data_IF_443248147909
#
_entry.id   IF_443248147909
#
_cell.length_a   1.000
_cell.length_b   1.000
_cell.length_c   1.000
_cell.angle_alpha   90.00
_cell.angle_beta   90.00
_cell.angle_gamma   90.00
#
_symmetry.space_group_name_H-M   'P 1'
#
loop_
_entity.id
_entity.type
_entity.pdbx_description
1 polymer ?
#
# COMPACT_ATOMS: atom_id res chain seq x y z
N UNK A 1 -10.61 19.80 16.64
CA UNK A 1 -10.72 19.75 15.88
C UNK A 1 -10.51 18.37 15.42
N UNK A 2 -11.44 18.17 13.83
CA UNK A 2 -11.11 16.42 13.73
C UNK A 2 -10.42 16.32 11.93
N UNK A 3 -9.54 15.73 12.42
CA UNK A 3 -8.88 15.49 10.89
C UNK A 3 -9.55 13.94 10.20
N UNK A 4 -9.65 13.69 9.31
CA UNK A 4 -10.14 12.55 8.50
C UNK A 4 -8.88 12.38 8.04
N UNK A 5 -8.14 10.79 7.75
CA UNK A 5 -7.31 10.58 6.72
C UNK A 5 -8.16 8.86 6.27
N UNK A 6 -8.18 9.15 4.74
CA UNK A 6 -8.39 8.57 3.93
C UNK A 6 -7.66 7.17 4.46
N UNK A 7 -8.42 5.83 4.53
CA UNK A 7 -8.08 4.60 4.75
C UNK A 7 -8.00 4.04 3.97
N UNK A 8 -6.86 4.55 2.88
CA UNK A 8 -6.56 3.82 1.27
C UNK A 8 -5.25 4.61 0.78
N UNK A 9 -4.82 4.11 -0.14
CA UNK A 9 -3.57 4.10 -0.85
C UNK A 9 -2.80 4.10 0.45
N UNK A 10 -1.88 5.21 -0.17
CA UNK A 10 -0.30 5.07 0.91
C UNK A 10 -0.46 5.46 2.75
N UNK A 11 -1.96 5.23 3.13
CA UNK A 11 -2.55 5.10 3.86
C UNK A 11 -2.06 3.62 4.68
N UNK A 12 -1.43 3.06 3.99
CA UNK A 12 -1.33 1.68 4.49
C UNK A 12 0.35 1.68 4.66
N UNK A 13 1.14 2.52 3.90
CA UNK A 13 2.36 2.76 4.15
C UNK A 13 2.96 3.92 5.10
N UNK A 14 1.81 4.80 5.24
CA UNK A 14 2.21 6.16 6.00
C UNK A 14 1.70 6.33 7.00
N UNK A 15 0.15 5.83 6.82
CA UNK A 15 -0.94 5.88 8.37
C UNK A 15 -0.27 6.20 9.48
N UNK A 16 0.99 4.89 10.10
CA UNK A 16 1.24 5.13 11.50
C UNK A 16 2.12 6.41 11.71
N UNK A 17 2.52 6.86 10.96
CA UNK A 17 2.88 8.78 10.69
C UNK A 17 2.00 9.13 11.23
N UNK A 18 1.22 9.29 10.07
CA UNK A 18 0.36 10.65 9.84
C UNK A 18 -0.88 10.13 11.02
N UNK A 19 -1.54 9.45 11.40
CA UNK A 19 -2.36 9.32 12.59
C UNK A 19 -1.67 9.84 14.25
N UNK A 20 -0.40 8.85 14.10
CA UNK A 20 0.05 9.60 15.58
C UNK A 20 0.68 11.02 15.42
N UNK A 21 1.43 11.76 14.39
CA UNK A 21 1.48 13.22 13.83
C UNK A 21 0.47 13.71 14.69
N UNK A 22 -0.86 13.54 14.27
CA UNK A 22 -1.85 14.31 14.12
C UNK A 22 -2.49 14.52 15.78
N UNK A 23 -2.57 12.81 16.30
CA UNK A 23 -2.72 12.81 17.87
C UNK A 23 -1.87 13.41 18.72
N UNK A 24 -0.67 13.36 18.32
CA UNK A 24 0.54 13.79 19.17
C UNK A 24 0.50 15.52 19.55
N UNK A 25 -0.23 15.97 18.16
CA UNK A 25 -0.88 17.39 18.11
C UNK A 25 -1.64 18.10 19.13
N UNK A 26 -2.75 16.36 19.42
CA UNK A 26 -3.88 16.81 20.24
C UNK A 26 -5.26 16.92 19.74
N UNK A 27 -5.05 16.50 17.94
CA UNK A 27 -5.80 16.41 16.96
C UNK A 27 -7.16 15.22 17.10
N UNK A 28 -8.12 15.01 17.19
CA UNK A 28 -9.02 13.89 17.10
C UNK A 28 -8.61 13.55 15.76
N UNK A 29 -8.17 12.25 15.26
CA UNK A 29 -7.98 11.32 14.12
C UNK A 29 -9.26 10.77 14.18
N UNK A 30 -9.85 10.77 12.67
CA UNK A 30 -10.83 9.82 12.16
C UNK A 30 -10.49 9.05 10.50
N UNK A 31 -10.36 7.95 10.94
CA UNK A 31 -10.21 7.07 9.52
C UNK A 31 -10.95 6.22 9.59
N UNK A 32 -10.98 5.95 7.89
CA UNK A 32 -12.40 5.29 7.43
C UNK A 32 -11.70 3.59 7.84
N UNK A 33 -13.50 3.12 8.18
CA UNK A 33 -13.31 1.56 8.27
C UNK A 33 -12.83 0.82 6.81
N UNK A 34 -12.34 -0.28 6.81
CA UNK A 34 -12.40 -1.39 5.41
C UNK A 34 -13.57 -0.61 4.47
N UNK A 35 -12.84 -1.03 3.27
CA UNK A 35 -13.40 -0.27 2.04
C UNK A 35 -14.80 -1.56 1.72
N UNK A 36 -15.67 -1.15 1.62
CA UNK A 36 -17.03 -1.75 1.38
C UNK A 36 -17.44 -1.71 -0.01
N UNK A 37 -18.85 -2.14 -0.89
CA UNK A 37 -19.23 -1.91 -1.79
C UNK A 37 -20.29 -0.70 -1.96
N UNK A 38 -19.88 0.05 -0.55
CA UNK A 38 -20.67 1.33 -0.58
C UNK A 38 -19.93 2.19 -0.92
N UNK A 39 -18.92 1.76 -0.24
CA UNK A 39 -17.79 2.98 -0.22
C UNK A 39 -16.90 3.18 -2.12
N UNK A 40 -17.09 2.27 -2.74
CA UNK A 40 -16.70 2.11 -4.07
C UNK A 40 -17.81 2.20 -5.07
N UNK A 41 -18.77 1.91 -4.47
CA UNK A 41 -19.88 2.70 -5.64
C UNK A 41 -20.41 3.99 -5.53
N UNK A 42 -19.97 4.68 -4.21
CA UNK A 42 -20.03 6.21 -3.86
C UNK A 42 -18.84 7.04 -4.78
N UNK A 43 -17.78 6.00 -4.36
CA UNK A 43 -16.37 6.43 -5.08
C UNK A 43 -16.29 6.76 -6.64
N UNK A 44 -16.94 5.95 -7.47
CA UNK A 44 -17.05 5.50 -8.54
C UNK A 44 -18.21 6.58 -9.36
N UNK A 45 -19.19 6.97 -8.60
CA UNK A 45 -20.17 8.01 -8.44
C UNK A 45 -19.82 9.34 -8.81
N UNK A 46 -18.40 9.80 -8.23
CA UNK A 46 -17.67 10.80 -8.31
C UNK A 46 -16.28 11.36 -8.82
N UNK A 47 -16.05 10.16 -9.45
CA UNK A 47 -15.21 9.38 -10.57
C UNK A 47 -14.88 9.69 -11.81
N UNK A 48 -14.22 10.28 -13.29
CA UNK A 48 -14.11 9.88 -14.23
C UNK A 48 -14.04 8.46 -14.39
N UNK A 49 -14.48 7.99 -15.59
CA UNK A 49 -14.48 6.55 -15.52
C UNK A 49 -13.41 6.08 -15.82
N UNK A 50 -12.27 6.68 -16.87
CA UNK A 50 -11.07 6.08 -16.86
C UNK A 50 -10.02 6.00 -15.59
N UNK A 51 -10.48 6.37 -14.39
CA UNK A 51 -9.37 6.27 -13.24
C UNK A 51 -9.22 5.49 -12.67
N UNK A 52 -8.53 5.07 -11.85
CA UNK A 52 -7.72 3.63 -11.38
C UNK A 52 -9.29 3.58 -10.06
N UNK A 53 -8.94 1.87 -9.79
CA UNK A 53 -9.77 1.50 -9.00
C UNK A 53 -9.36 2.01 -7.90
N UNK A 54 -8.34 1.97 -7.37
CA UNK A 54 -8.24 2.42 -6.17
C UNK A 54 -8.41 3.81 -6.02
N UNK A 55 -8.13 4.58 -6.76
CA UNK A 55 -8.63 6.33 -6.42
C UNK A 55 -9.94 6.40 -6.64
N UNK A 56 -10.81 5.63 -7.24
CA UNK A 56 -12.30 5.83 -7.09
C UNK A 56 -12.70 4.96 -5.62
N UNK A 57 -11.73 4.07 -4.95
CA UNK A 57 -11.82 3.66 -3.71
C UNK A 57 -11.61 5.46 -2.49
N UNK A 58 -10.63 5.18 -2.76
CA UNK A 58 -10.18 6.63 -1.68
C UNK A 58 -11.43 7.75 -2.35
N UNK A 59 -11.84 7.90 -3.46
CA UNK A 59 -12.92 9.00 -3.11
C UNK A 59 -14.27 8.83 -2.59
N UNK A 60 -14.29 7.39 -2.49
CA UNK A 60 -15.03 6.85 -1.48
C UNK A 60 -15.44 7.18 -0.17
N UNK A 61 -13.68 6.83 0.14
CA UNK A 61 -13.53 7.02 1.52
C UNK A 61 -13.27 8.64 2.22
N UNK A 62 -13.48 9.44 1.11
CA UNK A 62 -13.34 11.06 1.40
C UNK A 62 -15.01 11.10 1.52
N UNK A 63 -15.91 10.91 0.67
CA UNK A 63 -16.89 11.25 0.77
C UNK A 63 -17.45 10.22 2.33
N UNK A 64 -17.00 9.20 2.89
CA UNK A 64 -17.13 8.98 4.17
C UNK A 64 -17.20 9.81 5.42
N UNK A 65 -15.77 10.11 5.16
CA UNK A 65 -14.78 11.25 6.24
C UNK A 65 -15.82 12.85 5.98
N UNK A 66 -16.11 13.21 5.32
CA UNK A 66 -17.23 14.43 4.94
C UNK A 66 -18.96 13.74 5.65
N UNK A 67 -18.74 12.52 5.26
CA UNK A 67 -20.45 12.18 5.69
C UNK A 67 -20.48 12.07 7.83
N UNK A 68 -18.80 11.94 8.17
CA UNK A 68 -18.71 12.07 9.82
C UNK A 68 -18.34 13.26 10.15
N UNK A 69 -18.41 14.29 9.10
CA UNK A 69 -18.42 16.18 9.73
C UNK A 69 -16.95 16.05 9.99
N UNK A 70 -16.05 15.16 9.92
CA UNK A 70 -14.45 15.82 9.81
C UNK A 70 -14.40 17.48 9.06
N UNK A 71 -13.82 18.21 10.45
CA UNK A 71 -12.90 19.50 10.11
C UNK A 71 -12.40 19.71 9.05
N UNK A 72 -11.35 18.67 8.78
CA UNK A 72 -10.68 18.49 7.51
C UNK A 72 -10.39 16.86 7.38
N UNK A 73 -10.44 17.08 5.84
CA UNK A 73 -9.52 15.69 5.24
C UNK A 73 -8.09 15.68 4.61
N UNK A 74 -7.31 15.00 5.50
CA UNK A 74 -6.44 14.73 4.84
C UNK A 74 -5.73 14.55 3.34
N UNK A 75 -5.48 14.84 2.94
CA UNK A 75 -5.22 15.08 1.44
C UNK A 75 -3.65 15.13 0.80
N UNK A 76 -2.94 14.47 1.50
CA UNK A 76 -1.10 14.78 0.80
C UNK A 76 -1.00 14.61 -0.56
N UNK A 77 -0.26 15.52 -1.01
CA UNK A 77 0.25 15.64 -2.76
C UNK A 77 1.43 15.04 -2.46
N UNK A 78 1.37 13.89 -2.89
CA UNK A 78 2.89 12.42 -2.75
C UNK A 78 3.93 13.43 -4.03
N UNK A 79 4.63 13.51 -4.00
CA UNK A 79 5.10 13.98 -5.41
C UNK A 79 6.54 13.30 -5.48
N UNK A 80 7.35 13.05 -4.33
CA UNK A 80 8.47 11.80 -4.68
C UNK A 80 9.08 11.71 -3.50
N UNK A 81 9.43 10.64 -2.83
CA UNK A 81 10.10 9.98 -2.29
C UNK A 81 11.19 9.61 -2.27
N UNK A 82 12.24 9.53 -3.10
CA UNK A 82 13.43 9.10 -3.60
C UNK A 82 13.98 10.64 -4.66
N UNK A 83 15.36 10.81 -4.51
CA UNK A 83 16.24 11.76 -5.56
C UNK A 83 15.66 10.60 -7.32
N UNK A 84 15.31 11.77 -8.12
CA UNK A 84 14.91 11.49 -9.47
C UNK A 84 13.30 10.91 -9.64
N UNK A 85 12.52 10.32 -9.11
CA UNK A 85 12.21 9.51 -8.65
C UNK A 85 10.69 10.32 -8.39
N UNK A 86 9.50 9.80 -8.63
CA UNK A 86 8.03 10.20 -9.16
C UNK A 86 6.95 9.55 -8.11
N UNK A 87 5.97 10.02 -7.98
CA UNK A 87 4.32 9.03 -7.58
C UNK A 87 3.77 8.95 -8.99
N UNK A 88 3.18 8.22 -8.75
CA UNK A 88 2.07 8.55 -10.36
C UNK A 88 1.21 9.86 -10.61
N UNK A 89 0.90 10.16 -11.70
CA UNK A 89 0.19 11.37 -11.81
C UNK A 89 -0.94 11.89 -10.90
N UNK A 90 -1.59 10.41 -10.91
CA UNK A 90 -2.65 10.80 -9.54
C UNK A 90 -2.04 10.69 -8.17
N UNK A 91 -1.49 10.57 -7.63
CA UNK A 91 -0.79 11.05 -6.31
C UNK A 91 -0.77 12.25 -6.63
N UNK A 92 0.25 12.59 -7.80
CA UNK A 92 0.48 14.25 -7.80
C UNK A 92 -0.35 15.21 -7.95
N UNK A 93 -1.70 14.83 -8.32
CA UNK A 93 -2.54 15.42 -8.79
C UNK A 93 -4.11 15.22 -7.57
N UNK A 94 -3.76 14.17 -6.73
CA UNK A 94 -4.80 13.81 -5.87
C UNK A 94 -5.26 14.62 -5.50
N UNK A 95 -5.09 16.08 -4.54
CA UNK A 95 -5.77 16.93 -3.79
C UNK A 95 -6.25 17.81 -5.19
N UNK A 96 -6.11 18.16 -6.05
CA UNK A 96 -6.53 18.88 -7.20
C UNK A 96 -7.79 18.22 -7.36
N UNK A 97 -7.69 17.14 -7.99
CA UNK A 97 -8.91 16.26 -8.20
C UNK A 97 -9.96 16.24 -7.08
N UNK A 98 -9.70 15.65 -5.69
CA UNK A 98 -11.01 15.60 -4.88
C UNK A 98 -10.92 17.14 -4.76
N UNK A 99 -10.35 18.19 -4.80
CA UNK A 99 -11.44 19.66 -4.55
C UNK A 99 -12.12 20.24 -5.50
N UNK A 100 -11.92 19.42 -6.76
CA UNK A 100 -12.32 19.59 -8.10
C UNK A 100 -13.40 18.58 -8.58
N UNK A 101 -13.63 17.40 -7.79
CA UNK A 101 -14.55 16.23 -8.06
C UNK A 101 -15.23 15.86 -7.00
N UNK A 102 -15.31 16.43 -5.72
CA UNK A 102 -15.94 16.54 -4.77
C UNK A 102 -16.48 17.61 -3.86
N UNK A 103 -17.27 18.37 -4.10
CA UNK A 103 -17.51 19.90 -3.82
C UNK A 103 -17.78 19.79 -2.28
N UNK A 104 -17.92 19.00 -1.80
CA UNK A 104 -18.45 19.01 -0.44
C UNK A 104 -17.12 19.02 0.65
N UNK A 105 -16.23 18.55 0.10
CA UNK A 105 -15.06 18.70 0.07
C UNK A 105 -14.36 19.99 0.21
N UNK A 106 -14.24 20.39 -0.69
CA UNK A 106 -13.59 21.94 -1.21
C UNK A 106 -13.03 22.38 0.03
N UNK A 107 -13.66 22.89 0.79
CA UNK A 107 -13.52 23.91 2.48
C UNK A 107 -12.83 23.01 3.48
N UNK A 108 -12.82 21.87 3.73
CA UNK A 108 -12.07 20.80 3.92
C UNK A 108 -11.17 20.18 4.15
N UNK A 109 -10.48 20.33 3.03
CA UNK A 109 -8.86 20.38 2.34
C UNK A 109 -7.95 20.35 3.30
N UNK A 110 -6.83 19.33 3.51
CA UNK A 110 -5.87 19.84 4.22
C UNK A 110 -4.93 19.07 3.27
N UNK A 111 -3.99 19.52 2.98
CA UNK A 111 -2.81 18.93 2.04
C UNK A 111 -1.53 19.89 2.29
N UNK A 112 -0.54 19.23 1.50
CA UNK A 112 0.75 19.26 1.70
C UNK A 112 1.58 18.62 0.70
N UNK A 113 2.52 19.02 0.32
CA UNK A 113 3.37 18.55 -0.92
C UNK A 113 4.47 17.72 0.27
N UNK A 114 4.49 16.57 0.08
CA UNK A 114 5.52 15.15 -0.09
C UNK A 114 6.72 15.11 -1.18
N UNK A 115 7.42 16.14 -1.14
CA UNK A 115 8.62 16.06 -1.46
C UNK A 115 9.97 15.55 -0.60
N UNK A 116 10.68 14.28 -0.43
CA UNK A 116 11.69 13.45 0.01
C UNK A 116 12.47 12.61 -0.45
N UNK A 117 14.15 13.10 -0.55
CA UNK A 117 14.78 12.37 -1.12
C UNK A 117 15.44 10.63 -0.21
N UNK A 118 14.26 10.09 0.55
CA UNK A 118 14.48 9.49 1.02
C UNK A 118 12.88 8.48 1.38
N UNK A 119 12.76 7.44 1.40
CA UNK A 119 11.11 6.79 2.23
C UNK A 119 10.98 7.39 3.47
N UNK A 120 11.97 8.17 4.44
CA UNK A 120 11.45 8.93 5.64
C UNK A 120 10.73 9.89 4.91
N UNK A 121 9.45 10.20 5.46
CA UNK A 121 8.85 11.49 5.13
C UNK A 121 8.68 11.70 6.92
N UNK A 122 9.58 12.25 7.75
CA UNK A 122 9.35 12.54 9.61
C UNK A 122 10.31 13.71 9.61
N UNK A 123 10.27 14.19 8.06
CA UNK A 123 11.07 15.73 8.93
C UNK A 123 9.60 16.64 9.06
N UNK A 124 10.24 17.59 9.88
CA UNK A 124 9.08 18.74 10.21
C UNK A 124 8.72 19.43 9.32
N UNK A 125 9.82 20.08 8.51
CA UNK A 125 9.75 20.88 7.51
C UNK A 125 8.41 20.48 6.55
N UNK A 126 8.30 19.01 6.82
CA UNK A 126 7.26 18.68 5.59
C UNK A 126 5.73 19.55 6.19
N UNK A 127 5.90 19.26 7.29
CA UNK A 127 4.16 19.48 8.05
C UNK A 127 4.29 21.44 8.24
N UNK A 128 5.56 21.85 8.55
CA UNK A 128 5.62 23.55 8.59
C UNK A 128 4.25 24.17 7.83
N UNK A 129 3.88 23.78 6.56
CA UNK A 129 3.30 24.52 5.79
C UNK A 129 1.37 24.58 5.87
N UNK A 130 1.12 23.62 7.06
CA UNK A 130 -0.20 23.36 7.48
C UNK A 130 0.02 23.97 9.00
N UNK A 131 0.71 24.60 9.60
CA UNK A 131 0.68 24.83 11.16
C UNK A 131 0.08 26.14 11.16
N UNK A 132 -0.47 26.58 10.24
CA UNK A 132 -1.40 28.02 10.50
C UNK A 132 -2.83 27.11 10.32
N UNK A 133 -3.19 26.48 9.52
CA UNK A 133 -4.59 25.85 9.79
C UNK A 133 -5.20 25.21 10.92
N UNK A 134 -3.88 24.34 11.17
CA UNK A 134 -4.30 23.78 12.67
C UNK A 134 -4.18 24.48 14.16
N UNK A 135 -3.90 25.54 13.92
CA UNK A 135 -2.84 26.35 14.97
C UNK A 135 -1.91 26.03 16.09
N UNK A 136 -1.02 25.38 15.27
CA UNK A 136 0.20 25.16 15.99
C UNK A 136 1.34 25.24 16.05
N UNK A 137 2.06 25.41 17.25
CA UNK A 137 3.58 26.34 16.36
C UNK A 137 4.38 25.00 16.01
N UNK A 138 5.78 25.75 15.33
CA UNK A 138 7.14 25.14 14.83
C UNK A 138 7.24 23.94 15.98
N UNK A 139 7.53 24.34 17.12
CA UNK A 139 8.11 23.49 18.53
C UNK A 139 7.35 22.11 18.48
N UNK A 140 6.07 22.07 18.81
CA UNK A 140 4.49 21.55 19.00
C UNK A 140 4.39 20.30 17.22
N UNK A 141 5.21 20.70 16.10
CA UNK A 141 4.98 20.08 14.73
C UNK A 141 6.44 19.09 14.95
N UNK A 142 7.82 20.13 15.47
CA UNK A 142 8.90 18.86 15.61
C UNK A 142 9.05 18.07 16.43
N UNK A 143 8.44 18.42 17.74
CA UNK A 143 7.91 16.76 19.01
C UNK A 143 7.34 16.16 18.16
N UNK A 144 6.07 16.64 17.41
CA UNK A 144 4.87 15.31 17.26
C UNK A 144 5.80 14.28 15.82
N UNK A 145 6.35 15.19 14.85
CA UNK A 145 6.84 14.43 13.41
C UNK A 145 8.39 13.76 14.41
N UNK A 146 8.75 13.86 15.78
CA UNK A 146 9.93 13.09 16.21
C UNK A 146 9.19 11.95 17.04
N UNK A 147 8.01 12.17 17.41
CA UNK A 147 7.47 10.89 18.16
C UNK A 147 7.21 10.45 17.04
N UNK A 148 6.16 10.62 16.43
CA UNK A 148 5.53 9.60 15.24
C UNK A 148 6.10 9.19 14.19
N UNK A 149 7.64 9.95 14.28
CA UNK A 149 8.58 9.25 12.89
C UNK A 149 9.07 8.12 13.35
N UNK A 150 9.12 8.02 14.90
CA UNK A 150 9.93 6.59 15.71
C UNK A 150 8.46 5.32 15.75
N UNK A 151 7.69 5.84 15.99
CA UNK A 151 6.33 5.21 15.32
C UNK A 151 6.69 4.48 14.13
N UNK A 152 6.71 5.12 12.81
CA UNK A 152 6.70 4.85 11.48
C UNK A 152 8.15 3.89 11.48
N UNK A 153 9.52 4.31 12.27
CA UNK A 153 10.63 3.39 12.06
C UNK A 153 10.23 2.11 12.79
N UNK A 154 9.51 1.87 13.52
CA UNK A 154 9.50 0.68 14.61
C UNK A 154 8.21 0.07 13.20
N UNK A 155 7.37 0.67 12.91
CA UNK A 155 6.27 0.22 11.70
C UNK A 155 7.70 -0.53 10.75
N UNK A 156 8.17 0.16 10.41
CA UNK A 156 8.90 -0.38 9.10
C UNK A 156 10.00 -1.45 9.44
N UNK A 157 10.67 -1.21 10.49
CA UNK A 157 11.28 -2.38 11.09
C UNK A 157 10.44 -3.58 11.23
N UNK A 158 9.04 -3.64 12.04
CA UNK A 158 8.44 -4.99 11.83
C UNK A 158 8.38 -5.51 10.40
N UNK A 159 8.25 -4.67 9.51
CA UNK A 159 7.95 -5.16 8.21
C UNK A 159 9.61 -5.89 7.44
N UNK A 160 10.74 -5.39 7.58
CA UNK A 160 11.86 -6.12 7.56
C UNK A 160 12.04 -7.49 8.66
N UNK A 161 11.39 -7.22 8.93
CA UNK A 161 11.55 -8.75 10.09
C UNK A 161 10.69 -9.92 9.76
N UNK A 162 9.46 -9.68 8.27
CA UNK A 162 8.72 -10.69 7.65
C UNK A 162 7.55 -10.46 7.64
N UNK A 163 7.08 -9.27 8.78
CA UNK A 163 5.66 -8.98 9.13
C UNK A 163 5.01 -8.28 8.08
N UNK A 164 3.57 -8.63 7.57
CA UNK A 164 2.74 -7.68 6.75
C UNK A 164 3.10 -6.45 7.14
N UNK A 165 2.50 -5.68 6.16
CA UNK A 165 1.44 -3.98 6.91
C UNK A 165 0.77 -4.04 7.88
N UNK A 166 -0.29 -4.96 7.71
CA UNK A 166 -1.69 -5.78 8.64
C UNK A 166 -1.17 -5.99 9.77
N UNK A 167 0.01 -7.04 10.32
CA UNK A 167 0.54 -7.58 11.07
C UNK A 167 1.34 -6.46 11.77
N UNK A 168 2.26 -5.81 11.11
CA UNK A 168 3.16 -4.84 11.95
C UNK A 168 2.30 -3.81 12.50
N UNK A 169 1.43 -3.43 11.81
CA UNK A 169 -0.19 -2.37 12.79
C UNK A 169 -0.43 -3.16 13.74
N UNK A 170 -1.02 -4.30 13.46
CA UNK A 170 -1.76 -4.91 15.02
C UNK A 170 -1.15 -4.94 16.40
N UNK A 171 0.39 -5.26 15.62
CA UNK A 171 1.67 -5.17 17.01
C UNK A 171 1.98 -3.94 17.30
N UNK A 172 2.05 -2.49 16.59
CA UNK A 172 2.12 -1.42 17.25
C UNK A 172 0.92 -1.06 17.70
N UNK A 173 -0.08 -1.29 17.76
CA UNK A 173 -1.81 -1.37 18.21
C UNK A 173 -1.89 -2.12 19.80
N UNK A 174 -1.10 -2.95 19.86
CA UNK A 174 -0.44 -4.01 20.80
C UNK A 174 -1.74 -5.10 20.98
N UNK A 175 -2.83 -4.99 20.15
CA UNK A 175 -3.58 -6.34 19.53
C UNK A 175 -2.71 -7.62 19.53
N UNK A 176 -1.71 -7.85 19.52
CA UNK A 176 -0.60 -8.77 19.42
C UNK A 176 -0.93 -9.23 17.64
N UNK A 177 0.09 -10.35 16.82
CA UNK A 177 0.09 -10.70 15.46
C UNK A 177 -0.53 -11.79 16.08
N UNK A 178 -1.34 -12.82 15.90
CA UNK A 178 -1.43 -14.39 15.68
C UNK A 178 -0.72 -14.60 14.75
N UNK A 179 0.46 -15.37 15.15
CA UNK A 179 2.03 -15.91 14.39
C UNK A 179 0.97 -17.27 14.10
N UNK A 180 0.29 -17.95 13.76
CA UNK A 180 0.15 -19.34 12.98
C UNK A 180 0.91 -19.37 12.01
N UNK A 181 2.19 -20.34 12.79
CA UNK A 181 3.79 -21.05 12.27
C UNK A 181 2.89 -21.62 11.22
N UNK A 182 3.11 -21.04 9.82
CA UNK A 182 3.33 -22.55 8.93
C UNK A 182 3.40 -23.54 8.99
N UNK A 183 2.64 -24.59 8.77
CA UNK A 183 2.70 -25.72 8.39
C UNK A 183 3.00 -26.62 7.13
N UNK A 184 3.22 -25.45 6.11
CA UNK A 184 3.44 -25.62 4.90
C UNK A 184 4.04 -25.09 4.54
N UNK A 185 5.26 -25.34 3.56
CA UNK A 185 6.94 -25.13 3.42
C UNK A 185 7.17 -24.08 1.88
N UNK A 186 5.62 -23.85 1.38
CA UNK A 186 5.52 -22.90 0.10
C UNK A 186 6.22 -21.64 0.73
N UNK A 187 6.74 -20.95 -0.07
CA UNK A 187 7.65 -19.31 0.09
C UNK A 187 6.38 -18.27 -1.14
N UNK A 188 6.28 -17.54 -1.02
CA UNK A 188 5.14 -17.12 -1.83
C UNK A 188 5.49 -15.56 -2.11
N UNK A 189 6.12 -15.40 -3.23
CA UNK A 189 6.65 -13.50 -3.62
C UNK A 189 5.09 -12.84 -3.75
N UNK A 190 4.65 -12.25 -3.43
CA UNK A 190 3.47 -11.08 -3.00
C UNK A 190 4.02 -9.41 -3.49
N UNK A 191 3.37 -9.51 -5.18
CA UNK A 191 4.02 -8.27 -6.10
C UNK A 191 2.64 -7.46 -6.21
N UNK A 192 2.71 -5.97 -5.65
CA UNK A 192 1.86 -5.02 -5.80
C UNK A 192 1.73 -3.74 -4.60
N UNK A 193 1.05 -2.64 -5.70
CA UNK A 193 1.10 -1.62 -4.81
C UNK A 193 0.66 -1.52 -3.18
N UNK A 194 0.86 -1.35 -2.55
CA UNK A 194 0.87 -1.15 -0.77
C UNK A 194 -0.59 -1.21 -0.55
N UNK A 195 -1.46 -0.27 -1.54
CA UNK A 195 -2.97 -0.05 -1.36
C UNK A 195 -3.71 -1.23 -2.20
N UNK A 196 -3.20 -2.04 -3.31
CA UNK A 196 -3.49 -3.14 -4.32
C UNK A 196 -3.83 -4.50 -3.07
N UNK A 197 -2.77 -4.46 -2.86
CA UNK A 197 -1.85 -5.57 -1.59
C UNK A 197 -3.27 -5.98 -0.17
N UNK A 198 -3.01 -4.38 0.50
CA UNK A 198 -3.61 -4.15 1.66
C UNK A 198 -4.80 -3.95 2.17
N UNK A 199 -5.80 -3.08 0.51
CA UNK A 199 -7.21 -3.25 0.83
C UNK A 199 -8.21 -4.58 0.49
N UNK A 200 -8.69 -4.33 1.43
CA UNK A 200 -9.36 -5.73 1.44
C UNK A 200 -10.64 -5.88 0.46
N UNK A 201 -11.00 -5.09 -0.09
CA UNK A 201 -11.76 -5.39 -1.36
C UNK A 201 -10.90 -5.84 -2.23
N UNK A 202 -9.79 -5.01 -2.61
CA UNK A 202 -9.09 -4.95 -3.73
C UNK A 202 -8.42 -6.94 -4.08
N UNK A 203 -7.54 -6.54 -2.75
CA UNK A 203 -6.52 -7.95 -2.87
C UNK A 203 -7.87 -8.92 -1.97
N UNK A 204 -9.15 -8.79 -1.89
CA UNK A 204 -9.35 -9.70 -0.91
C UNK A 204 -8.82 -10.56 0.38
N UNK A 205 -8.46 -9.84 1.14
CA UNK A 205 -7.30 -10.53 2.07
C UNK A 205 -6.57 -11.33 1.41
N UNK A 206 -6.37 -11.50 0.46
CA UNK A 206 -5.24 -12.78 -0.28
C UNK A 206 -3.73 -13.05 0.69
N UNK A 207 -3.75 -11.45 1.71
CA UNK A 207 -2.17 -12.27 2.26
C UNK A 207 -3.08 -13.24 3.48
N UNK A 208 -4.06 -13.06 4.12
CA UNK A 208 -4.48 -14.01 4.85
C UNK A 208 -5.15 -15.22 4.87
N UNK A 209 -5.31 -15.12 3.30
CA UNK A 209 -5.74 -16.45 2.87
C UNK A 209 -4.59 -17.51 2.76
N UNK A 210 -2.80 -16.58 2.21
CA UNK A 210 -2.38 -16.97 1.72
C UNK A 210 -1.26 -18.05 2.84
N UNK A 211 -2.14 -17.07 3.88
CA UNK A 211 -1.39 -17.24 5.59
C UNK A 211 -2.04 -19.02 5.67
N UNK A 212 -3.10 -18.57 5.62
CA UNK A 212 -4.61 -19.63 5.80
C UNK A 212 -3.97 -21.14 5.27
N UNK A 213 -3.57 -21.13 4.12
CA UNK A 213 -3.08 -22.12 2.67
C UNK A 213 -1.82 -22.35 3.71
N UNK A 214 -1.20 -21.86 4.51
CA UNK A 214 0.27 -22.70 5.16
C UNK A 214 1.04 -21.48 4.51
N UNK A 215 1.12 -21.07 3.45
CA UNK A 215 2.18 -20.19 2.58
C UNK A 215 3.26 -19.00 3.25
N UNK A 216 4.26 -18.95 3.55
CA UNK A 216 5.07 -17.90 3.86
C UNK A 216 5.15 -16.83 2.95
N UNK A 217 4.94 -15.65 3.45
CA UNK A 217 4.48 -14.28 2.50
C UNK A 217 5.60 -13.72 2.47
N UNK A 218 6.34 -13.22 1.41
CA UNK A 218 7.12 -12.25 1.19
C UNK A 218 6.14 -11.07 0.15
N UNK A 219 6.45 -9.76 0.70
CA UNK A 219 6.49 -8.76 0.04
C UNK A 219 7.62 -8.17 -0.07
N UNK A 220 7.37 -6.44 -0.98
CA UNK A 220 8.63 -5.91 -1.31
C UNK A 220 9.49 -4.98 -0.37
N UNK A 221 7.53 -4.69 1.07
CA UNK A 221 8.20 -3.73 2.36
C UNK A 221 9.09 -4.50 3.56
N UNK A 222 9.07 -6.06 3.40
CA UNK A 222 10.02 -6.75 4.00
C UNK A 222 11.11 -6.74 3.38
N UNK A 223 11.65 -6.83 2.38
CA UNK A 223 13.14 -6.53 1.91
C UNK A 223 13.55 -4.68 1.96
N UNK A 224 15.02 -5.05 2.20
CA UNK A 224 15.79 -3.91 2.47
C UNK A 224 15.91 -2.50 1.50
N UNK A 225 15.69 -1.69 1.53
CA UNK A 225 15.73 -0.40 0.32
C UNK A 225 16.95 -0.40 -0.08
N UNK A 226 18.06 -0.53 0.16
CA UNK A 226 19.46 -0.91 -0.16
C UNK A 226 19.65 -1.98 -0.75
N UNK A 227 18.65 -3.22 -0.75
CA UNK A 227 18.92 -4.50 -1.85
C UNK A 227 17.99 -4.52 -2.79
N UNK A 228 16.86 -3.06 -2.68
CA UNK A 228 15.83 -3.37 -3.82
C UNK A 228 16.68 -2.52 -4.81
N UNK A 229 17.14 -1.53 -4.26
CA UNK A 229 18.23 -0.81 -4.81
C UNK A 229 19.34 -1.49 -5.95
N UNK A 230 19.68 -2.07 -5.10
CA UNK A 230 21.19 -3.04 -5.84
C UNK A 230 20.70 -3.90 -7.12
N UNK A 231 19.77 -4.44 -6.93
CA UNK A 231 18.84 -5.42 -8.23
C UNK A 231 18.49 -4.59 -9.22
N UNK A 232 18.13 -3.36 -9.31
CA UNK A 232 17.47 -2.78 -10.44
C UNK A 232 18.40 -1.30 -10.65
N UNK A 233 19.83 -1.61 -10.26
CA UNK A 233 21.09 -0.51 -10.49
C UNK A 233 21.55 -1.72 -11.91
N UNK A 234 21.69 -2.68 -12.14
CA UNK A 234 21.97 -3.49 -13.46
C UNK A 234 21.10 -3.38 -14.68
N UNK A 235 20.12 -2.35 -14.54
CA UNK A 235 19.55 -1.63 -15.43
C UNK A 235 20.10 -0.11 -16.00
N UNK A 236 19.89 -0.82 -17.78
CA UNK A 236 20.65 1.12 -18.08
C UNK A 236 19.46 2.00 -17.93
N UNK A 237 17.81 1.74 -17.94
CA UNK A 237 17.10 2.75 -17.25
C UNK A 237 16.07 1.97 -16.24
N UNK A 238 16.09 2.21 -15.44
CA UNK A 238 15.02 1.65 -13.71
C UNK A 238 13.99 2.63 -14.36
N UNK A 239 12.60 2.13 -13.72
CA UNK A 239 11.35 3.00 -13.81
C UNK A 239 11.22 3.85 -13.11
N UNK A 240 10.87 4.89 -13.79
CA UNK A 240 10.16 6.24 -13.00
C UNK A 240 9.28 6.56 -11.77
N UNK A 241 8.61 5.55 -11.76
CA UNK A 241 7.82 5.40 -10.63
C UNK A 241 8.22 4.79 -9.30
N UNK A 242 8.39 5.37 -8.16
CA UNK A 242 8.67 4.43 -6.86
C UNK A 242 8.42 3.48 -6.47
N UNK A 243 7.15 3.43 -6.36
CA UNK A 243 6.42 1.87 -6.61
C UNK A 243 7.02 0.65 -7.38
N UNK A 244 6.89 1.28 -8.39
CA UNK A 244 7.16 0.26 -9.33
C UNK A 244 8.69 -0.02 -9.64
N UNK A 245 9.73 0.96 -9.27
CA UNK A 245 10.85 -0.13 -9.36
C UNK A 245 11.17 -0.31 -7.50
N UNK A 246 10.42 -0.23 -6.71
CA UNK A 246 10.50 -1.25 -5.31
C UNK A 246 9.86 -2.39 -5.66
N UNK A 247 9.28 -2.17 -6.52
CA UNK A 247 8.38 -3.92 -6.51
C UNK A 247 9.27 -4.52 -7.35
N UNK A 248 10.06 -3.77 -8.67
CA UNK A 248 10.78 -4.43 -9.84
C UNK A 248 12.04 -4.83 -9.00
N UNK A 249 12.42 -4.21 -7.98
CA UNK A 249 13.97 -4.89 -7.28
C UNK A 249 13.58 -5.92 -6.46
N UNK A 250 12.02 -5.67 -5.58
CA UNK A 250 12.04 -6.72 -5.32
C UNK A 250 11.11 -8.68 -6.17
N UNK A 251 10.90 -8.39 -7.28
CA UNK A 251 10.82 -8.95 -8.10
C UNK A 251 12.16 -9.57 -9.12
N UNK A 252 13.34 -8.86 -9.06
CA UNK A 252 14.33 -9.60 -9.17
C UNK A 252 15.13 -10.10 -8.07
N UNK A 253 14.86 -9.90 -6.68
CA UNK A 253 15.24 -11.05 -5.87
C UNK A 253 14.49 -12.00 -5.26
N UNK A 254 13.30 -12.04 -5.75
CA UNK A 254 12.70 -13.26 -6.39
C UNK A 254 13.13 -14.24 -7.08
N UNK A 255 12.48 -13.71 -8.66
CA UNK A 255 13.26 -14.33 -9.54
C UNK A 255 14.27 -14.59 -9.46
N UNK A 256 15.17 -13.65 -9.71
CA UNK A 256 16.72 -14.41 -10.01
C UNK A 256 17.11 -15.03 -8.94
N UNK A 257 17.56 -14.42 -7.51
CA UNK A 257 17.90 -15.21 -6.52
C UNK A 257 17.53 -16.49 -6.58
N UNK A 258 16.13 -16.95 -6.85
CA UNK A 258 15.12 -17.95 -6.54
C UNK A 258 14.98 -18.23 -4.74
N UNK A 259 14.22 -16.60 -4.27
CA UNK A 259 14.01 -17.33 -2.94
C UNK A 259 12.31 -17.51 -2.69
N UNK A 260 11.73 -17.37 -3.62
CA UNK A 260 10.28 -18.03 -3.86
C UNK A 260 9.92 -19.37 -4.48
N UNK A 261 9.04 -20.03 -4.36
CA UNK A 261 8.81 -20.63 -5.07
C UNK A 261 7.33 -20.57 -5.90
N UNK A 262 6.76 -19.31 -5.96
CA UNK A 262 6.24 -18.66 -7.12
C UNK A 262 5.65 -17.15 -6.75
N UNK A 263 5.05 -16.81 -7.03
CA UNK A 263 4.78 -15.19 -7.47
C UNK A 263 3.51 -14.98 -7.69
N UNK A 264 2.76 -14.20 -7.36
CA UNK A 264 1.42 -13.19 -7.15
C UNK A 264 1.49 -12.24 -7.19
N UNK A 265 1.55 -11.45 -8.06
CA UNK A 265 1.26 -10.29 -8.76
C UNK A 265 -0.15 -9.60 -8.37
N UNK A 266 -0.91 -8.65 -7.95
CA UNK A 266 -1.89 -8.14 -7.21
C UNK A 266 -1.39 -6.81 -8.05
N UNK A 267 -2.79 -6.22 -8.85
CA UNK A 267 -3.22 -4.98 -10.01
C UNK A 267 -4.44 -4.91 -9.90
N UNK A 268 -4.65 -3.47 -10.06
CA UNK A 268 -5.72 -2.89 -10.26
C UNK A 268 -6.03 -2.30 -11.81
N UNK A 269 -7.65 -2.47 -12.15
CA UNK A 269 -7.71 -1.92 -13.37
C UNK A 269 -7.44 -0.50 -13.85
N UNK A 270 -7.35 -0.10 -15.04
CA UNK A 270 -6.60 1.69 -15.20
C UNK A 270 -5.09 2.22 -14.14
N UNK A 271 -4.61 0.90 -14.04
CA UNK A 271 -3.35 1.60 -13.09
C UNK A 271 -1.77 1.59 -14.36
N UNK A 272 -2.13 2.67 -14.63
CA UNK A 272 -0.63 2.19 -15.89
C UNK A 272 0.49 2.38 -15.53
N UNK A 273 1.29 3.12 -14.16
CA UNK A 273 2.76 2.62 -14.19
C UNK A 273 3.15 0.85 -14.04
N UNK A 274 1.62 0.57 -13.36
CA UNK A 274 1.63 -0.96 -13.16
C UNK A 274 1.54 -2.34 -14.04
N UNK A 275 0.95 -1.25 -15.06
CA UNK A 275 0.59 -2.53 -16.69
C UNK A 275 1.86 -2.53 -17.62
N UNK A 276 2.81 -1.67 -17.10
CA UNK A 276 4.17 -1.95 -17.36
C UNK A 276 5.23 -2.72 -16.42
N UNK A 277 5.20 -2.76 -15.19
CA UNK A 277 5.41 -3.70 -14.32
C UNK A 277 5.33 -5.07 -14.52
N UNK A 278 3.31 -5.34 -15.06
CA UNK A 278 3.24 -6.60 -15.09
C UNK A 278 4.11 -7.17 -16.31
N UNK A 279 4.24 -6.50 -17.10
CA UNK A 279 5.18 -7.25 -18.64
C UNK A 279 6.11 -7.37 -17.99
N UNK A 280 7.03 -6.64 -17.31
CA UNK A 280 8.22 -6.95 -16.68
C UNK A 280 8.49 -8.34 -15.71
N UNK A 281 7.67 -8.16 -15.02
CA UNK A 281 7.40 -9.84 -13.96
C UNK A 281 7.12 -10.79 -14.85
N UNK A 282 6.50 -10.67 -15.94
CA UNK A 282 5.78 -11.72 -16.77
C UNK A 282 7.35 -12.15 -17.75
N UNK A 283 7.97 -11.08 -18.11
CA UNK A 283 9.22 -11.61 -19.02
C UNK A 283 10.06 -12.19 -17.65
N UNK A 284 10.85 -11.89 -16.98
CA UNK A 284 11.19 -12.54 -15.27
C UNK A 284 10.52 -14.03 -14.86
N UNK A 285 9.74 -14.10 -14.64
CA UNK A 285 9.03 -15.30 -14.63
C UNK A 285 9.22 -16.37 -16.22
N UNK A 286 9.38 -16.33 -16.97
CA UNK A 286 9.92 -17.00 -18.21
C UNK A 286 10.80 -17.36 -18.16
N UNK A 287 11.79 -16.24 -18.03
CA UNK A 287 13.62 -16.71 -17.70
C UNK A 287 13.87 -17.30 -16.80
N UNK A 288 13.42 -17.09 -14.99
CA UNK A 288 13.63 -17.80 -14.27
C UNK A 288 12.80 -19.39 -14.32
N UNK A 289 12.11 -19.40 -14.75
CA UNK A 289 10.61 -21.06 -14.25
C UNK A 289 10.28 -20.50 -13.31
N UNK A 290 10.06 -19.72 -12.79
CA UNK A 290 9.75 -19.42 -11.25
C UNK A 290 7.83 -19.33 -11.55
N UNK A 291 6.88 -20.08 -11.35
CA UNK A 291 5.51 -20.09 -11.54
C UNK A 291 5.39 -18.50 -11.36
N UNK A 292 4.08 -17.88 -11.83
CA UNK A 292 3.93 -16.52 -12.04
C UNK A 292 2.30 -16.50 -12.60
N UNK A 293 1.69 -15.76 -11.36
CA UNK A 293 0.15 -14.78 -11.78
C UNK A 293 -0.18 -13.87 -11.49
N UNK A 294 -1.14 -13.26 -12.07
CA UNK A 294 -1.60 -11.88 -12.41
C UNK A 294 -2.83 -11.80 -11.79
N UNK A 295 -3.31 -11.16 -10.55
CA UNK A 295 -4.70 -11.16 -10.40
C UNK A 295 -5.23 -9.27 -10.70
N UNK A 296 -5.74 -9.07 -11.35
CA UNK A 296 -6.06 -7.76 -12.42
C UNK A 296 -7.84 -7.65 -10.89
N UNK A 297 -8.13 -7.01 -10.39
CA UNK A 297 -9.06 -6.46 -9.94
C UNK A 297 -9.73 -5.25 -10.44
N UNK A 298 -11.18 -5.41 -10.68
CA UNK A 298 -11.80 -4.18 -11.14
C UNK A 298 -12.93 -3.99 -10.59
N UNK A 299 -14.09 -3.07 -10.67
CA UNK A 299 -15.24 -2.20 -9.73
C UNK A 299 -16.21 -3.41 -9.83
N UNK A 300 -16.08 -4.78 -10.90
CA UNK A 300 -17.15 -4.85 -10.97
C UNK A 300 -16.73 -6.42 -10.31
N UNK A 301 -15.36 -6.82 -9.74
CA UNK A 301 -14.60 -8.12 -9.52
C UNK A 301 -16.06 -8.70 -8.19
N UNK A 302 -16.13 -10.00 -8.17
CA UNK A 302 -16.80 -10.64 -6.87
C UNK A 302 -15.98 -11.55 -6.40
N UNK A 303 -16.41 -11.83 -5.26
CA UNK A 303 -15.57 -12.22 -4.36
C UNK A 303 -15.25 -13.76 -4.33
N UNK A 304 -15.92 -14.26 -5.57
CA UNK A 304 -15.23 -16.00 -5.09
C UNK A 304 -14.29 -16.28 -6.03
N UNK A 305 -14.42 -15.32 -7.36
CA UNK A 305 -13.35 -16.14 -8.15
C UNK A 305 -11.86 -15.92 -8.06
N UNK A 306 -11.38 -14.81 -6.97
CA UNK A 306 -9.87 -14.58 -6.84
C UNK A 306 -9.63 -15.40 -6.17
N UNK A 307 -10.36 -15.71 -4.56
CA UNK A 307 -9.86 -17.20 -3.85
C UNK A 307 -9.56 -18.42 -4.23
N UNK A 308 -10.33 -18.79 -5.43
CA UNK A 308 -10.07 -20.03 -6.32
C UNK A 308 -9.11 -20.15 -6.85
N UNK A 309 -8.37 -18.91 -7.72
CA UNK A 309 -7.12 -18.45 -8.48
C UNK A 309 -5.88 -18.61 -7.38
N UNK A 310 -6.15 -18.34 -5.96
CA UNK A 310 -4.92 -18.18 -5.39
C UNK A 310 -4.71 -20.17 -4.88
N UNK A 311 -6.39 -20.16 -4.25
CA UNK A 311 -6.26 -21.73 -3.83
C UNK A 311 -5.48 -22.27 -5.15
N UNK A 312 -5.93 -22.66 -6.56
CA UNK A 312 -5.49 -23.12 -7.56
C UNK A 312 -3.88 -23.09 -7.84
N UNK A 313 -3.67 -21.54 -8.07
CA UNK A 313 -2.31 -21.62 -7.67
C UNK A 313 -1.13 -22.36 -6.68
N UNK A 314 -1.59 -22.49 -5.60
CA UNK A 314 -0.87 -22.56 -4.21
C UNK A 314 -1.02 -24.37 -4.49
N UNK A 315 -2.26 -25.13 -4.47
CA UNK A 315 -1.94 -26.54 -5.18
C UNK A 315 -1.56 -26.91 -6.08
N UNK A 316 -1.22 -26.09 -7.57
CA UNK A 316 -0.56 -26.10 -8.18
C UNK A 316 1.22 -26.10 -7.76
N UNK A 317 1.82 -25.53 -6.86
CA UNK A 317 2.78 -25.18 -6.61
C UNK A 317 2.99 -26.31 -5.63
N UNK A 318 1.96 -26.89 -5.02
CA UNK A 318 2.27 -27.83 -3.81
C UNK A 318 2.43 -28.95 -4.40
N UNK A 319 1.98 -29.36 -5.78
CA UNK A 319 2.09 -30.77 -6.28
C UNK A 319 3.11 -30.55 -6.79
N UNK A 320 3.64 -29.51 -7.87
CA UNK A 320 5.18 -29.10 -8.32
C UNK A 320 6.30 -29.52 -7.49
N UNK A 321 6.24 -29.48 -5.85
CA UNK A 321 7.32 -28.92 -5.17
C UNK A 321 7.09 -30.55 -4.12
N UNK A 322 6.21 -31.38 -4.25
CA UNK A 322 6.01 -32.42 -3.48
C UNK A 322 5.74 -32.20 -1.82
N UNK A 323 5.13 -30.85 -2.24
CA UNK A 323 5.20 -29.86 -0.78
C UNK A 323 3.65 -30.23 0.20
N UNK A 324 2.48 -31.26 -0.01
CA UNK A 324 1.23 -31.38 -0.46
C UNK A 324 1.01 -32.43 1.19
N UNK A 325 0.91 -31.67 2.13
CA UNK A 325 0.62 -32.52 3.12
C UNK A 325 -1.03 -33.43 3.32
N UNK A 326 -0.04 -34.46 3.39
CA UNK A 326 -1.95 -35.27 3.35
C UNK A 326 -3.13 -34.53 3.59
N UNK A 327 -3.76 -34.17 2.66
CA UNK A 327 -5.31 -33.35 3.44
C UNK A 327 -6.03 -34.63 3.11
N UNK A 328 -6.22 -35.58 4.00
CA UNK A 328 -7.62 -36.55 4.35
C UNK A 328 -8.87 -36.05 4.91
#
# INVERSE_FOLDING_TARGET
MKIGIPGALLYYYYGPYWVHLFEELGIEVITTQKTDKKTIDRGIGVSVPEICVPIKIYNGHVLRLVDQGVDYVFVPRMVSVEKGKFFCPKFMGLPDMIEHGIPAVRSKLLTLDIQSSTEDITSPKLIYPIAGKLGVSRSEIRRASHSAGRRWKKFRNLCLEGKTIKEAWAELDGAGSPLERSHNSLKIGLLGYVYDVYDEFISMDVTARLRQLGAAVTTFEMIPPKLLKKHVKKMKKSLFWTFSEKLLGAAYSMFREGSVDGVIHITAFGCGPDAFLGRLLEIESEDSGIPFMTLRIDEHTGENHLQTRVEAFVDMLGRKFGKTGERQ
#
